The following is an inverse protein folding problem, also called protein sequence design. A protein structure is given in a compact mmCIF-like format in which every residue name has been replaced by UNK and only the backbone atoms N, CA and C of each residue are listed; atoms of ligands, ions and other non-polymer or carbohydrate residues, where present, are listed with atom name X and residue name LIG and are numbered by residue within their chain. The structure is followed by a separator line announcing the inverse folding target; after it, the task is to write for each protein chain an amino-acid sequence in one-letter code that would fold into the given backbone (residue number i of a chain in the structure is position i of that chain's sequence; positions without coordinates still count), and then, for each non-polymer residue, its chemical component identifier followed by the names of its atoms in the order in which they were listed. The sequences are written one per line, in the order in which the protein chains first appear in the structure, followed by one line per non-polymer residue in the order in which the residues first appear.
data_IF_123647027288
#
_entry.id   IF_123647027288
#
_cell.length_a   1.000
_cell.length_b   1.000
_cell.length_c   1.000
_cell.angle_alpha   90.00
_cell.angle_beta   90.00
_cell.angle_gamma   90.00
#
_symmetry.space_group_name_H-M   'P 1'
#
loop_
_entity.id
_entity.type
_entity.pdbx_description
1 polymer ?
#
# COMPACT_ATOMS: atom_id res chain seq x y z
N UNK A 1 6.60 7.64 -17.74
CA UNK A 1 6.67 6.15 -17.30
C UNK A 1 6.15 5.90 -17.26
N UNK A 2 4.75 5.14 -17.67
CA UNK A 2 3.90 4.30 -16.77
C UNK A 2 4.21 2.68 -16.56
N UNK A 3 3.45 1.97 -15.56
CA UNK A 3 3.71 0.52 -15.24
C UNK A 3 2.34 -0.37 -15.39
N UNK A 4 2.26 -1.55 -15.44
CA UNK A 4 0.98 -2.04 -15.35
C UNK A 4 0.91 -2.17 -13.99
N UNK A 5 -0.16 -2.33 -13.03
CA UNK A 5 -0.57 -2.28 -11.64
C UNK A 5 -0.74 -3.79 -11.09
N UNK A 6 -0.24 -3.73 -9.95
CA UNK A 6 0.04 -5.56 -9.81
C UNK A 6 -1.52 -6.47 -9.15
N UNK A 7 -2.35 -5.19 -9.11
CA UNK A 7 -3.81 -5.57 -9.05
C UNK A 7 -4.82 -4.78 -10.10
N UNK A 8 -5.84 -5.70 -10.59
CA UNK A 8 -6.87 -4.73 -11.57
C UNK A 8 -7.39 -3.93 -10.97
N UNK A 9 -7.60 -3.73 -9.25
CA UNK A 9 -8.25 -2.84 -8.31
C UNK A 9 -7.42 -1.34 -8.87
N UNK A 10 -8.40 -0.33 -8.98
CA UNK A 10 -8.24 1.22 -9.22
C UNK A 10 -7.56 1.36 -10.14
N UNK A 11 -7.21 0.68 -11.29
CA UNK A 11 -6.29 0.52 -12.53
C UNK A 11 -6.87 1.90 -13.82
N UNK A 12 -7.90 1.74 -13.40
CA UNK A 12 -8.79 3.74 -13.79
C UNK A 12 -8.33 4.28 -13.41
N UNK A 13 -7.47 5.02 -12.35
CA UNK A 13 -7.00 6.43 -12.31
C UNK A 13 -6.15 6.66 -12.63
N UNK A 14 -6.07 7.72 -14.02
CA UNK A 14 -5.36 8.19 -14.94
C UNK A 14 -3.98 8.52 -14.60
N UNK A 15 -4.52 9.68 -13.12
CA UNK A 15 -3.04 9.98 -12.46
C UNK A 15 -2.08 9.22 -11.95
N UNK A 16 -2.50 7.85 -11.74
CA UNK A 16 -1.79 7.20 -10.95
C UNK A 16 -0.66 5.96 -11.88
N UNK A 17 0.27 5.21 -11.46
CA UNK A 17 0.81 4.20 -12.17
C UNK A 17 1.34 4.73 -13.00
N UNK A 18 2.71 5.51 -12.68
CA UNK A 18 3.80 5.80 -13.28
C UNK A 18 4.71 5.75 -12.23
N UNK A 19 5.94 6.26 -12.16
CA UNK A 19 7.38 6.08 -11.41
C UNK A 19 7.35 7.67 -11.52
N UNK A 20 6.98 8.11 -10.12
CA UNK A 20 7.62 9.27 -9.52
C UNK A 20 9.28 9.64 -8.96
N UNK A 21 10.20 10.64 -9.04
CA UNK A 21 10.66 10.79 -8.35
C UNK A 21 10.93 11.81 -7.34
N UNK A 22 11.72 11.42 -6.32
CA UNK A 22 12.09 11.82 -4.85
C UNK A 22 13.07 11.38 -4.04
N UNK A 23 14.15 11.68 -3.47
CA UNK A 23 15.00 12.25 -2.39
C UNK A 23 14.65 11.20 -1.18
N UNK A 24 13.95 11.08 -0.49
CA UNK A 24 13.68 10.26 0.82
C UNK A 24 14.33 9.09 0.81
N UNK A 25 14.19 8.45 -0.67
CA UNK A 25 14.66 7.37 -0.52
C UNK A 25 16.86 7.22 0.04
N UNK A 26 17.28 6.11 0.88
CA UNK A 26 18.25 5.61 0.93
C UNK A 26 19.00 4.79 -0.21
N UNK A 27 20.10 4.51 -0.63
CA UNK A 27 20.60 3.79 -1.18
C UNK A 27 20.45 2.28 -0.19
N UNK A 28 20.57 2.22 0.69
CA UNK A 28 21.49 1.32 2.20
C UNK A 28 20.25 -0.12 1.90
N UNK A 29 18.61 0.05 1.65
CA UNK A 29 18.24 -0.93 1.63
C UNK A 29 16.99 -1.04 0.68
N UNK A 30 16.75 -2.10 -0.05
CA UNK A 30 15.65 -2.61 -1.20
C UNK A 30 16.41 -2.93 -2.46
N UNK A 31 15.39 -2.19 -3.61
CA UNK A 31 16.02 -2.15 -4.86
C UNK A 31 16.03 -0.79 -5.44
N UNK A 32 15.95 0.34 -4.89
CA UNK A 32 16.03 1.79 -5.27
C UNK A 32 14.42 2.03 -5.97
N UNK A 33 14.04 0.97 -5.81
CA UNK A 33 12.43 1.31 -6.07
C UNK A 33 11.46 1.21 -4.95
N UNK A 34 10.75 1.98 -4.17
CA UNK A 34 9.97 2.01 -2.94
C UNK A 34 8.20 2.03 -3.85
N UNK A 35 7.36 1.35 -3.04
CA UNK A 35 5.82 1.07 -3.42
C UNK A 35 5.11 2.35 -3.05
N UNK A 36 4.37 3.42 -3.55
CA UNK A 36 3.54 4.08 -2.16
C UNK A 36 2.25 3.78 -2.17
N UNK A 37 1.82 3.83 -1.14
CA UNK A 37 -0.01 3.42 -0.92
C UNK A 37 -0.02 5.22 0.24
N UNK A 38 -0.48 5.84 -0.85
CA UNK A 38 -0.54 7.06 -0.17
C UNK A 38 -1.34 7.39 1.31
N UNK A 39 -2.69 6.99 1.86
CA UNK A 39 -3.18 6.45 2.76
C UNK A 39 -2.55 6.03 3.94
N UNK A 40 -1.27 5.50 3.72
CA UNK A 40 -1.04 4.54 4.97
C UNK A 40 1.15 5.17 5.01
N UNK A 41 1.01 6.02 4.62
CA UNK A 41 2.38 6.83 5.08
C UNK A 41 2.48 7.91 4.77
N UNK A 42 3.35 8.95 5.77
CA UNK A 42 3.33 10.58 5.30
C UNK A 42 4.28 10.36 4.09
N UNK A 43 4.94 9.80 3.92
CA UNK A 43 6.00 10.50 2.84
C UNK A 43 5.64 10.09 1.45
N UNK A 44 4.61 8.76 1.45
CA UNK A 44 3.62 8.31 0.23
C UNK A 44 2.39 9.23 -0.38
N UNK A 45 2.16 10.12 0.88
CA UNK A 45 1.03 11.10 0.94
C UNK A 45 1.44 12.40 0.21
N UNK A 46 3.17 12.84 0.64
CA UNK A 46 3.33 13.91 0.12
C UNK A 46 3.88 13.87 -1.39
N UNK A 47 4.23 13.01 -1.55
CA UNK A 47 5.36 12.15 -2.97
C UNK A 47 3.97 12.17 -3.61
N UNK A 48 2.88 11.70 -3.66
CA UNK A 48 1.60 11.62 -4.68
C UNK A 48 1.46 12.91 -4.37
N UNK A 49 1.23 13.62 -3.50
CA UNK A 49 0.35 14.97 -4.12
C UNK A 49 1.25 15.98 -4.82
N UNK A 50 2.38 16.34 -4.32
CA UNK A 50 2.90 16.88 -4.81
C UNK A 50 3.80 16.50 -6.84
N UNK A 51 3.34 15.26 -6.85
CA UNK A 51 3.22 14.51 -8.12
C UNK A 51 1.84 14.73 -8.76
N UNK A 52 0.79 15.47 -8.64
CA UNK A 52 -0.70 15.30 -8.80
C UNK A 52 -1.42 13.87 -9.05
N UNK A 53 -0.87 12.68 -8.27
CA UNK A 53 -1.18 11.28 -8.30
C UNK A 53 -2.83 11.39 -7.17
N UNK A 54 -2.38 12.27 -6.12
CA UNK A 54 -3.49 12.80 -5.28
C UNK A 54 -4.16 14.08 -4.91
N UNK A 55 -4.88 14.62 -5.20
CA UNK A 55 -5.07 15.88 -5.05
C UNK A 55 -7.06 16.32 -4.42
N UNK A 56 -7.33 17.20 -4.44
CA UNK A 56 -8.52 17.31 -3.43
C UNK A 56 -9.72 17.34 -4.51
N UNK A 57 -9.30 17.03 -5.74
CA UNK A 57 -10.35 17.05 -7.06
C UNK A 57 -10.64 15.55 -7.49
N UNK A 58 -9.24 14.66 -6.56
CA UNK A 58 -9.19 13.15 -7.12
C UNK A 58 -10.52 12.07 -6.53
N UNK A 59 -11.18 13.08 -6.14
CA UNK A 59 -12.57 12.88 -5.89
C UNK A 59 -12.67 11.16 -4.70
N UNK A 60 -11.75 10.41 -4.80
CA UNK A 60 -11.54 9.22 -4.33
C UNK A 60 -10.53 8.49 -3.53
N UNK A 61 -10.71 8.73 -2.36
CA UNK A 61 -9.69 8.40 -1.23
C UNK A 61 -9.59 6.90 -1.84
N UNK A 62 -8.59 6.00 -2.17
CA UNK A 62 -8.08 5.05 -2.14
C UNK A 62 -7.81 4.15 -0.22
N UNK A 63 -9.00 3.74 -0.11
CA UNK A 63 -8.67 3.30 1.36
C UNK A 63 -9.24 2.21 1.35
N UNK A 64 -8.63 0.92 0.97
CA UNK A 64 -9.65 -0.81 0.69
C UNK A 64 -9.93 -1.11 2.10
N UNK A 65 -9.84 -0.77 3.37
CA UNK A 65 -9.91 -0.83 4.90
C UNK A 65 -10.21 -0.35 5.55
N UNK A 66 -11.53 -1.11 6.24
CA UNK A 66 -11.82 -0.39 7.38
C UNK A 66 -11.51 -0.54 8.74
N UNK A 67 -12.27 0.59 9.49
CA UNK A 67 -12.12 0.85 11.16
C UNK A 67 -11.58 -0.44 11.72
N UNK A 68 -11.57 -1.70 11.73
CA UNK A 68 -11.16 -2.81 12.30
C UNK A 68 -10.02 -3.54 11.51
N UNK A 69 -9.24 -2.50 10.25
CA UNK A 69 -8.15 -3.28 9.69
C UNK A 69 -8.93 -4.50 8.84
N UNK A 70 -9.83 -4.65 8.14
CA UNK A 70 -10.61 -5.34 7.36
C UNK A 70 -10.76 -4.82 6.09
N UNK A 71 -10.75 -6.13 5.06
CA UNK A 71 -10.71 -5.38 3.56
C UNK A 71 -11.88 -4.97 3.03
N UNK A 72 -12.09 -4.23 2.62
CA UNK A 72 -13.48 -3.96 1.82
C UNK A 72 -13.52 -4.74 0.71
N UNK A 73 -15.31 -4.43 0.03
CA UNK A 73 -15.48 -4.87 -1.11
C UNK A 73 -14.53 -3.98 -2.55
N UNK A 74 -14.10 -3.09 -2.11
CA UNK A 74 -13.32 -2.46 -2.97
C UNK A 74 -11.63 -3.54 -3.81
N UNK A 75 -11.34 -4.23 -2.31
CA UNK A 75 -10.08 -5.04 -2.68
C UNK A 75 -11.21 -6.59 -2.67
N UNK A 76 -11.99 -7.15 -3.59
CA UNK A 76 -13.07 -8.24 -3.38
C UNK A 76 -12.01 -9.70 -3.17
N UNK A 77 -11.06 -9.95 -3.43
CA UNK A 77 -10.33 -10.78 -2.88
C UNK A 77 -9.91 -11.09 -1.73
N UNK A 78 -9.96 -10.20 -1.34
CA UNK A 78 -9.26 -10.34 0.57
C UNK A 78 -10.94 -9.50 1.26
N UNK A 79 -11.65 -9.46 0.64
CA UNK A 79 -13.01 -8.68 1.31
C UNK A 79 -13.04 -9.57 3.03
N UNK A 80 -13.32 -8.70 3.93
CA UNK A 80 -13.39 -9.03 4.91
C UNK A 80 -11.67 -10.05 6.14
N UNK A 81 -11.29 -9.66 5.37
CA UNK A 81 -9.81 -10.79 5.79
C UNK A 81 -9.01 -9.69 6.39
N UNK A 82 -8.55 -9.85 7.87
CA UNK A 82 -7.89 -9.07 8.23
C UNK A 82 -6.51 -8.81 7.01
N UNK A 83 -5.62 -7.57 7.55
CA UNK A 83 -4.66 -7.16 7.00
C UNK A 83 -3.40 -8.09 7.31
N UNK A 84 -3.29 -8.68 8.39
CA UNK A 84 -2.62 -9.41 8.52
C UNK A 84 -2.83 -11.03 8.06
N UNK A 85 -3.83 -11.22 8.14
CA UNK A 85 -4.42 -12.51 7.60
C UNK A 85 -4.00 -12.67 6.01
N UNK A 86 -4.20 -11.72 5.23
CA UNK A 86 -4.30 -11.60 4.00
C UNK A 86 -3.03 -11.41 3.46
N UNK A 87 -2.22 -11.12 4.17
CA UNK A 87 -0.35 -11.28 3.58
C UNK A 87 -0.28 -12.93 2.93
N UNK A 88 -0.89 -13.71 3.52
CA UNK A 88 -0.62 -15.04 3.11
C UNK A 88 -1.05 -15.33 1.59
N UNK A 89 -2.66 -14.84 1.40
CA UNK A 89 -3.67 -14.87 0.19
C UNK A 89 -2.88 -13.78 -0.55
N UNK A 90 -2.41 -12.90 -0.52
CA UNK A 90 -1.42 -11.89 -1.65
C UNK A 90 -0.55 -12.39 -1.84
N UNK A 91 0.46 -13.04 -1.28
CA UNK A 91 1.64 -13.65 -1.58
C UNK A 91 1.29 -14.83 -2.93
N UNK A 92 0.23 -15.77 -2.16
CA UNK A 92 -0.11 -16.57 -3.04
C UNK A 92 -0.95 -16.24 -4.61
N UNK A 93 -1.58 -15.11 -4.31
CA UNK A 93 -2.06 -14.42 -5.41
C UNK A 93 -0.96 -13.89 -6.96
N UNK A 94 0.01 -13.28 -5.82
CA UNK A 94 0.98 -12.46 -6.53
C UNK A 94 1.95 -13.61 -7.52
N UNK A 95 2.33 -14.99 -6.62
CA UNK A 95 2.82 -15.96 -6.86
C UNK A 95 2.20 -16.45 -8.18
N UNK A 96 0.96 -17.04 -8.44
CA UNK A 96 -0.13 -17.18 -9.26
C UNK A 96 -0.11 -16.51 -10.50
N UNK A 97 -0.09 -15.48 -10.22
CA UNK A 97 0.12 -14.31 -11.02
C UNK A 97 1.32 -13.73 -12.03
N UNK A 98 2.50 -15.02 -11.58
CA UNK A 98 3.94 -14.65 -11.98
C UNK A 98 4.78 -13.26 -11.56
N UNK A 99 4.24 -12.78 -10.40
CA UNK A 99 4.90 -11.41 -10.66
C UNK A 99 5.56 -10.81 -9.63
N UNK A 100 5.52 -12.41 -8.51
CA UNK A 100 6.41 -12.72 -7.35
C UNK A 100 7.64 -13.00 -7.86
N UNK A 101 8.80 -11.82 -7.63
CA UNK A 101 10.43 -11.99 -7.85
C UNK A 101 11.11 -13.02 -6.97
N UNK A 102 10.90 -12.33 -5.52
CA UNK A 102 11.51 -12.74 -4.64
C UNK A 102 10.64 -12.76 -2.99
N UNK A 103 11.14 -13.72 -2.44
CA UNK A 103 10.02 -14.24 -1.08
C UNK A 103 11.01 -14.63 -0.39
N UNK A 104 11.15 -13.47 1.04
CA UNK A 104 11.56 -13.81 2.28
C UNK A 104 11.40 -13.39 3.25
N UNK A 105 11.71 -13.59 4.72
CA UNK A 105 11.09 -13.19 5.82
C UNK A 105 12.26 -12.72 6.06
N UNK A 106 11.92 -11.20 7.18
CA UNK A 106 13.04 -10.63 7.73
C UNK A 106 12.59 -9.93 8.92
N UNK A 107 13.70 -10.04 9.96
CA UNK A 107 13.53 -9.57 11.39
C UNK A 107 13.56 -8.29 11.69
N UNK A 108 12.81 -7.98 12.04
CA UNK A 108 12.72 -6.29 12.31
C UNK A 108 11.79 -5.69 13.00
N UNK A 109 11.71 -4.54 14.34
CA UNK A 109 11.12 -3.93 15.07
C UNK A 109 10.01 -3.58 14.40
N UNK A 110 8.86 -3.70 14.93
CA UNK A 110 7.63 -3.14 14.25
C UNK A 110 6.99 -2.85 15.59
N UNK A 111 6.10 -1.61 15.48
CA UNK A 111 4.97 -1.16 16.64
C UNK A 111 4.20 -1.67 17.47
N UNK A 112 4.05 -1.75 18.17
CA UNK A 112 2.79 -2.81 18.88
C UNK A 112 2.24 -1.21 20.13
N UNK A 113 0.60 -1.86 19.89
CA UNK A 113 0.27 -1.01 20.95
C UNK A 113 0.41 -0.78 22.69
N UNK A 114 1.40 0.06 22.91
CA UNK A 114 1.57 0.41 24.39
C UNK A 114 0.33 -0.49 25.32
N UNK A 115 -0.55 -0.69 25.11
CA UNK A 115 -1.63 -1.33 26.12
C UNK A 115 -2.39 -2.45 26.13
N UNK A 116 -2.20 -2.68 24.62
CA UNK A 116 -2.84 -4.42 24.17
C UNK A 116 -2.10 -4.95 23.36
N UNK A 117 -0.96 -5.13 23.43
CA UNK A 117 0.82 -5.43 22.33
C UNK A 117 -0.45 -5.84 20.81
N UNK A 118 -1.59 -5.38 20.45
CA UNK A 118 -1.31 -5.42 19.32
C UNK A 118 -0.72 -4.59 17.91
N UNK A 119 -0.28 -5.35 17.09
CA UNK A 119 0.53 -4.56 15.90
C UNK A 119 -0.42 -3.55 15.64
N UNK A 120 0.44 -2.22 15.78
CA UNK A 120 -0.10 -1.08 14.63
C UNK A 120 -0.04 -1.13 13.76
N UNK A 121 -1.22 -0.15 12.76
CA UNK A 121 -0.77 0.28 11.37
C UNK A 121 -0.95 1.75 11.25
N UNK A 122 -0.69 2.16 10.43
CA UNK A 122 -0.82 3.72 9.53
C UNK A 122 -1.77 3.80 8.65
N UNK A 123 -2.69 4.95 9.32
CA UNK A 123 -3.75 4.65 8.09
C UNK A 123 -4.14 6.17 8.08
N UNK A 124 -4.40 7.02 7.30
CA UNK A 124 -5.46 8.25 7.32
C UNK A 124 -6.66 8.04 7.78
N UNK A 125 -6.86 8.89 8.72
CA UNK A 125 -7.83 8.52 9.41
C UNK A 125 -8.59 10.35 9.37
N UNK A 126 -9.95 10.90 8.85
CA UNK A 126 -10.85 11.68 9.09
C UNK A 126 -10.51 12.80 9.90
N UNK A 127 -10.16 13.88 9.50
CA UNK A 127 -10.26 15.31 10.94
C UNK A 127 -11.82 15.15 11.31
#
# INVERSE_FOLDING_TARGET
MHYTPLFPYFADIKTAFHVLCDEYFTEDNGTGVVHQAPYFGEDDYRVCFVNDVINKDTGSVVCPIDAQCRFTDEAKDFQGQNVKDADKTIIKYLKEAERLVHQSVMLHSYPFCWRSDTTLIYRAVPS
#
